data_IF_717094297916
#
_entry.id   IF_717094297916
#
_cell.length_a   1.000
_cell.length_b   1.000
_cell.length_c   1.000
_cell.angle_alpha   90.00
_cell.angle_beta   90.00
_cell.angle_gamma   90.00
#
_symmetry.space_group_name_H-M   'P 1'
#
loop_
_entity.id
_entity.type
_entity.pdbx_description
1 polymer ?
#
# COMPACT_ATOMS: atom_id res chain seq x y z
N UNK A 1 -57.98 -23.18 -38.05
CA UNK A 1 -57.63 -21.55 -38.34
C UNK A 1 -56.14 -21.54 -37.00
N UNK A 2 -55.16 -21.71 -37.77
CA UNK A 2 -53.78 -22.19 -36.39
C UNK A 2 -53.66 -20.63 -36.25
N UNK A 3 -53.64 -19.89 -35.27
CA UNK A 3 -53.21 -18.81 -34.67
C UNK A 3 -51.71 -18.72 -34.56
N UNK A 4 -51.27 -17.97 -35.34
CA UNK A 4 -49.40 -17.65 -35.52
C UNK A 4 -49.71 -16.73 -34.22
N UNK A 5 -48.33 -17.19 -33.60
CA UNK A 5 -47.88 -16.92 -32.01
C UNK A 5 -46.75 -15.96 -32.70
N UNK A 6 -47.05 -14.83 -32.94
CA UNK A 6 -46.38 -13.33 -32.60
C UNK A 6 -44.96 -13.63 -31.80
N UNK A 7 -43.96 -13.79 -32.62
CA UNK A 7 -42.34 -13.91 -31.68
C UNK A 7 -42.31 -12.22 -31.15
N UNK A 8 -42.13 -12.28 -29.76
CA UNK A 8 -41.85 -10.99 -29.17
C UNK A 8 -40.31 -10.97 -28.98
N UNK A 9 -39.84 -10.09 -29.76
CA UNK A 9 -38.15 -9.73 -30.03
C UNK A 9 -38.24 -9.49 -29.08
N UNK A 10 -37.80 -9.83 -28.04
CA UNK A 10 -37.06 -9.40 -26.85
C UNK A 10 -35.61 -8.86 -27.18
N UNK A 11 -35.81 -7.61 -27.14
CA UNK A 11 -34.27 -6.33 -27.44
C UNK A 11 -33.03 -7.45 -26.60
N UNK A 12 -32.13 -7.60 -27.74
CA UNK A 12 -31.11 -8.18 -26.94
C UNK A 12 -30.34 -7.29 -25.72
N UNK A 13 -29.77 -7.85 -25.04
CA UNK A 13 -29.53 -6.61 -23.63
C UNK A 13 -28.34 -6.33 -24.24
N UNK A 14 -27.99 -4.88 -24.09
CA UNK A 14 -26.56 -4.57 -24.94
C UNK A 14 -25.62 -4.90 -23.50
N UNK A 15 -24.63 -5.41 -24.34
CA UNK A 15 -23.35 -5.96 -23.74
C UNK A 15 -22.61 -4.69 -23.22
N UNK A 16 -22.10 -4.74 -21.84
CA UNK A 16 -21.48 -3.67 -21.72
C UNK A 16 -20.03 -3.70 -22.33
N UNK A 17 -19.12 -2.43 -22.63
CA UNK A 17 -18.10 -2.36 -23.10
C UNK A 17 -16.94 -2.69 -22.00
N UNK A 18 -15.56 -3.22 -22.44
CA UNK A 18 -14.73 -3.32 -21.64
C UNK A 18 -14.08 -2.38 -20.66
N UNK A 19 -14.39 -1.40 -21.14
CA UNK A 19 -13.99 0.11 -20.10
C UNK A 19 -14.77 0.30 -18.92
N UNK A 20 -16.42 0.05 -19.42
CA UNK A 20 -16.99 0.36 -18.37
C UNK A 20 -17.02 -0.91 -17.41
N UNK A 21 -16.96 -2.30 -17.25
CA UNK A 21 -16.39 -3.29 -16.86
C UNK A 21 -15.36 -2.83 -16.16
N UNK A 22 -14.41 -2.32 -16.67
CA UNK A 22 -12.82 -2.23 -16.12
C UNK A 22 -12.85 -1.11 -14.82
N UNK A 23 -13.70 -0.02 -15.35
CA UNK A 23 -14.02 0.80 -14.53
C UNK A 23 -14.88 0.59 -13.15
N UNK A 24 -16.47 -0.20 -12.96
CA UNK A 24 -17.13 -0.75 -12.40
C UNK A 24 -16.14 -1.39 -11.28
N UNK A 25 -15.59 -2.52 -11.70
CA UNK A 25 -14.42 -3.51 -10.85
C UNK A 25 -13.43 -2.56 -10.46
N UNK A 26 -12.77 -1.63 -10.93
CA UNK A 26 -12.08 -0.70 -10.17
C UNK A 26 -12.75 0.20 -8.74
N UNK A 27 -13.97 0.64 -8.96
CA UNK A 27 -14.64 1.38 -8.30
C UNK A 27 -15.20 0.24 -7.10
N UNK A 28 -15.52 -1.02 -7.51
CA UNK A 28 -16.10 -1.97 -6.38
C UNK A 28 -14.88 -2.43 -5.61
N UNK A 29 -13.31 -2.87 -6.42
CA UNK A 29 -12.34 -2.96 -5.39
C UNK A 29 -12.30 -1.62 -4.88
N UNK A 30 -12.02 -0.32 -4.92
CA UNK A 30 -11.89 0.59 -4.54
C UNK A 30 -12.95 1.24 -2.62
N UNK A 31 -13.92 0.47 -3.19
CA UNK A 31 -14.88 0.75 -2.37
C UNK A 31 -14.43 -0.29 -1.01
N UNK A 32 -13.94 -1.33 -1.48
CA UNK A 32 -13.82 -2.76 -0.57
C UNK A 32 -12.31 -2.21 0.28
N UNK A 33 -11.33 -1.29 -0.33
CA UNK A 33 -10.32 -1.24 0.12
C UNK A 33 -10.21 -0.04 1.14
N UNK A 34 -11.46 1.01 1.12
CA UNK A 34 -11.52 2.07 1.82
C UNK A 34 -12.69 1.21 3.19
N UNK A 35 -13.37 0.41 2.87
CA UNK A 35 -14.02 -0.16 4.13
C UNK A 35 -13.15 -1.38 4.77
N UNK A 36 -11.98 -1.53 4.16
CA UNK A 36 -10.99 -2.70 5.49
C UNK A 36 -10.60 -2.09 6.62
N UNK A 37 -11.06 -2.73 7.91
CA UNK A 37 -10.07 -2.16 8.82
C UNK A 37 -8.79 -1.89 9.26
N UNK A 38 -8.52 -2.91 8.11
CA UNK A 38 -6.68 -2.91 8.31
C UNK A 38 -5.53 -1.74 7.49
N UNK A 39 -6.34 -1.14 6.18
CA UNK A 39 -5.72 0.13 6.37
C UNK A 39 -5.56 1.59 7.03
N UNK A 40 -7.10 1.44 7.96
CA UNK A 40 -6.99 2.90 9.11
C UNK A 40 -6.29 2.32 9.86
N UNK A 41 -6.19 0.58 10.29
CA UNK A 41 -5.31 0.61 11.74
C UNK A 41 -4.12 0.50 11.13
N UNK A 42 -3.18 0.31 10.32
CA UNK A 42 -1.84 0.68 9.86
C UNK A 42 -1.44 1.64 9.31
N UNK A 43 -1.96 2.97 9.10
CA UNK A 43 -1.93 4.15 8.80
C UNK A 43 -2.35 5.07 10.67
N UNK A 44 -2.68 4.61 11.96
CA UNK A 44 -3.00 5.03 12.43
C UNK A 44 -1.44 4.76 13.76
N UNK A 45 -1.29 3.24 13.59
CA UNK A 45 -0.20 2.95 14.30
C UNK A 45 1.16 3.51 13.09
N UNK A 46 1.45 3.75 12.25
CA UNK A 46 2.07 4.05 11.78
C UNK A 46 2.61 6.27 12.25
N UNK A 47 0.90 6.72 12.32
CA UNK A 47 0.75 7.79 12.78
C UNK A 47 1.34 7.73 13.84
N UNK A 48 1.19 6.99 15.04
CA UNK A 48 0.69 6.67 15.87
C UNK A 48 2.84 6.83 16.61
N UNK A 49 3.26 5.58 15.86
CA UNK A 49 5.22 5.32 16.02
C UNK A 49 5.29 6.76 15.48
N UNK A 50 5.40 7.24 14.15
CA UNK A 50 5.92 8.53 13.78
C UNK A 50 6.02 9.28 15.06
N UNK A 51 4.63 9.79 15.56
CA UNK A 51 4.16 11.01 16.80
C UNK A 51 4.84 10.49 18.06
N UNK A 52 5.07 9.13 18.34
CA UNK A 52 6.15 8.89 19.87
C UNK A 52 7.59 8.69 19.51
N UNK A 53 8.12 8.75 18.10
CA UNK A 53 9.85 9.06 17.77
C UNK A 53 9.95 10.28 17.58
N UNK A 54 10.48 10.76 19.10
CA UNK A 54 10.89 12.23 19.67
C UNK A 54 12.37 11.94 19.47
N UNK A 55 13.07 12.38 18.93
CA UNK A 55 14.52 13.46 19.55
C UNK A 55 14.81 13.77 20.71
N UNK A 56 15.59 12.97 21.63
CA UNK A 56 16.35 12.60 22.74
C UNK A 56 17.70 13.54 22.55
N UNK A 57 17.66 13.89 23.41
CA UNK A 57 19.15 14.53 23.72
C UNK A 57 20.14 13.62 24.11
N UNK A 58 19.68 12.57 24.26
CA UNK A 58 20.89 11.99 24.96
C UNK A 58 20.76 10.47 23.97
N UNK A 59 19.98 10.48 22.30
CA UNK A 59 20.14 9.46 21.46
C UNK A 59 21.69 9.79 20.93
N UNK A 60 21.96 8.33 20.64
CA UNK A 60 22.85 8.05 19.57
C UNK A 60 22.63 9.79 18.39
N UNK A 61 23.72 10.45 17.74
CA UNK A 61 23.61 11.35 16.50
C UNK A 61 22.95 10.12 14.95
N UNK A 62 22.20 10.59 15.19
CA UNK A 62 21.53 10.25 13.80
C UNK A 62 20.11 8.89 14.29
N UNK A 63 20.09 8.93 15.34
CA UNK A 63 19.10 7.84 15.61
C UNK A 63 17.49 8.14 15.28
N UNK A 64 17.01 9.22 15.96
CA UNK A 64 15.79 9.90 14.78
C UNK A 64 15.67 9.78 13.71
N UNK A 65 16.90 9.73 13.02
CA UNK A 65 16.58 10.16 11.30
C UNK A 65 16.40 9.09 10.84
N UNK A 66 17.03 7.96 11.37
CA UNK A 66 16.83 6.47 10.58
C UNK A 66 15.53 5.91 11.24
N UNK A 67 15.55 5.78 12.58
CA UNK A 67 13.94 5.64 13.37
C UNK A 67 12.44 6.09 12.61
N UNK A 68 12.84 7.32 11.83
CA UNK A 68 11.32 8.31 11.19
C UNK A 68 10.83 7.56 9.88
N UNK A 69 12.49 7.25 9.33
CA UNK A 69 11.98 5.78 8.02
C UNK A 69 11.22 5.03 8.19
N UNK A 70 11.37 3.93 9.59
CA UNK A 70 11.02 2.77 9.81
C UNK A 70 9.46 3.19 10.16
N UNK A 71 9.03 4.19 10.81
CA UNK A 71 7.37 4.35 11.16
C UNK A 71 6.63 4.33 10.03
N UNK A 72 7.12 4.09 9.14
CA UNK A 72 6.00 3.69 8.04
C UNK A 72 5.38 2.05 7.65
N UNK A 73 6.30 1.16 8.30
CA UNK A 73 6.29 -0.25 8.10
C UNK A 73 4.80 -0.48 8.31
N UNK A 74 4.08 -0.40 8.99
CA UNK A 74 2.78 -0.59 9.62
C UNK A 74 1.98 -0.20 8.61
N UNK A 75 1.87 0.79 7.84
CA UNK A 75 1.33 1.00 6.62
C UNK A 75 1.65 0.59 5.18
N UNK A 76 2.80 0.30 5.24
CA UNK A 76 3.07 -0.92 4.07
C UNK A 76 3.22 -2.36 4.28
N UNK A 77 2.38 -2.70 5.38
CA UNK A 77 2.13 -4.08 5.87
C UNK A 77 0.73 -3.80 5.39
N UNK A 78 -0.02 -3.18 5.79
CA UNK A 78 -1.14 -2.91 5.35
C UNK A 78 -1.81 -2.87 3.95
N UNK A 79 -0.93 -2.23 3.30
CA UNK A 79 -1.19 -1.66 1.58
C UNK A 79 -0.65 -3.25 1.35
N UNK A 80 0.36 -3.84 1.54
CA UNK A 80 0.70 -5.34 1.14
C UNK A 80 -0.65 -6.63 1.11
N UNK A 81 -1.12 -6.38 2.33
CA UNK A 81 -2.10 -7.30 3.22
C UNK A 81 -3.35 -6.56 2.02
N UNK A 82 -3.84 -5.23 1.81
CA UNK A 82 -5.05 -5.28 1.58
C UNK A 82 -5.22 -5.60 -0.25
N UNK A 83 -3.71 -5.37 -0.80
CA UNK A 83 -3.25 -5.68 -2.14
C UNK A 83 -3.54 -7.15 -2.05
N UNK A 84 -2.70 -8.37 -1.78
CA UNK A 84 -2.63 -9.63 -1.14
C UNK A 84 -4.18 -10.01 -1.41
N UNK A 85 -4.99 -9.43 -0.37
CA UNK A 85 -6.23 -9.57 -0.48
C UNK A 85 -7.29 -9.60 -1.84
N UNK A 86 -7.25 -8.24 -2.61
CA UNK A 86 -7.56 -7.86 -4.07
C UNK A 86 -7.50 -9.03 -5.31
N UNK A 87 -6.07 -9.47 -5.35
CA UNK A 87 -5.61 -9.76 -6.01
C UNK A 87 -5.83 -11.52 -5.27
N UNK A 88 -5.65 -12.21 -4.90
CA UNK A 88 -6.32 -13.21 -4.32
C UNK A 88 -7.36 -13.49 -4.76
N UNK A 89 -8.62 -12.61 -4.40
CA UNK A 89 -10.10 -12.83 -5.08
C UNK A 89 -10.28 -12.61 -6.71
N UNK A 90 -9.23 -12.71 -7.37
CA UNK A 90 -9.27 -13.02 -8.50
C UNK A 90 -9.07 -14.29 -8.89
N UNK A 91 -8.86 -15.07 -7.84
CA UNK A 91 -8.35 -16.52 -8.37
C UNK A 91 -9.65 -17.55 -8.99
N UNK A 92 -10.98 -16.98 -8.04
CA UNK A 92 -12.16 -17.29 -8.88
C UNK A 92 -11.83 -17.33 -10.65
N UNK A 93 -12.46 -18.81 -10.67
CA UNK A 93 -12.06 -18.79 -12.34
C UNK A 93 -13.53 -18.22 -12.89
N UNK A 94 -12.98 -17.62 -13.69
CA UNK A 94 -14.33 -16.86 -14.85
C UNK A 94 -14.50 -17.87 -16.20
N UNK A 95 -15.64 -18.17 -16.52
CA UNK A 95 -16.09 -18.98 -17.69
C UNK A 95 -14.94 -18.23 -18.71
N UNK A 96 -14.83 -19.00 -19.65
CA UNK A 96 -13.95 -18.37 -21.35
C UNK A 96 -14.86 -17.59 -21.74
N UNK A 97 -16.31 -16.99 -21.52
CA UNK A 97 -16.75 -16.36 -22.21
C UNK A 97 -17.02 -15.14 -21.71
N UNK A 98 -16.32 -14.87 -20.67
CA UNK A 98 -15.98 -13.67 -19.84
C UNK A 98 -15.88 -12.33 -20.76
N UNK A 99 -16.53 -11.51 -20.25
CA UNK A 99 -16.64 -10.22 -21.04
C UNK A 99 -15.42 -8.96 -20.83
N UNK A 100 -14.64 -10.16 -20.33
CA UNK A 100 -13.36 -9.34 -19.69
C UNK A 100 -12.10 -10.20 -19.92
N UNK A 101 -10.97 -9.85 -20.37
CA UNK A 101 -9.77 -10.65 -20.10
C UNK A 101 -9.06 -10.67 -18.98
N UNK A 102 -8.22 -11.57 -18.42
CA UNK A 102 -7.19 -11.77 -17.10
C UNK A 102 -6.76 -10.95 -17.12
N UNK A 103 -5.88 -9.91 -18.27
CA UNK A 103 -5.06 -8.50 -18.02
C UNK A 103 -5.65 -7.49 -17.57
N UNK A 104 -6.79 -7.02 -18.43
CA UNK A 104 -7.49 -5.90 -17.83
C UNK A 104 -8.02 -6.12 -16.33
N UNK A 105 -8.52 -7.01 -16.30
CA UNK A 105 -9.06 -7.18 -14.05
C UNK A 105 -7.37 -7.08 -14.06
N UNK A 106 -6.50 -7.85 -14.25
CA UNK A 106 -5.51 -7.11 -13.48
C UNK A 106 -5.01 -6.11 -13.90
N UNK A 107 -5.08 -4.95 -14.79
CA UNK A 107 -4.74 -3.88 -14.54
C UNK A 107 -5.85 -2.75 -13.69
N UNK A 108 -7.14 -3.27 -14.14
CA UNK A 108 -8.31 -3.04 -13.22
C UNK A 108 -7.70 -2.79 -11.90
N UNK A 109 -7.43 -3.87 -11.05
CA UNK A 109 -6.71 -3.64 -9.46
C UNK A 109 -5.87 -3.07 -9.29
N UNK A 110 -4.72 -2.78 -10.24
CA UNK A 110 -2.89 -2.24 -10.29
C UNK A 110 -3.74 -0.78 -10.22
N UNK A 111 -4.45 0.05 -10.79
CA UNK A 111 -5.34 1.01 -10.75
C UNK A 111 -6.39 1.72 -9.55
N UNK A 112 -6.73 0.58 -9.24
CA UNK A 112 -7.87 0.35 -8.14
C UNK A 112 -6.83 0.29 -6.81
N UNK A 113 -5.52 0.04 -6.77
CA UNK A 113 -4.28 0.11 -5.98
C UNK A 113 -3.95 1.86 -5.66
N UNK A 114 -3.86 2.27 -6.58
CA UNK A 114 -3.78 4.01 -6.84
C UNK A 114 -3.39 4.49 -5.30
N UNK A 115 -4.59 4.44 -4.46
CA UNK A 115 -5.01 5.45 -3.16
C UNK A 115 -3.98 4.59 -2.43
N UNK A 116 -4.03 3.56 -2.46
CA UNK A 116 -2.87 3.06 -1.23
C UNK A 116 -1.65 3.92 -1.35
N UNK A 117 -0.95 3.96 -2.40
CA UNK A 117 0.26 5.09 -2.85
C UNK A 117 -0.08 6.33 -2.42
N UNK A 118 -1.19 6.90 -3.14
CA UNK A 118 -1.15 8.20 -2.63
C UNK A 118 -1.35 8.57 -0.90
N UNK A 119 -1.99 7.19 -0.51
CA UNK A 119 -1.72 7.47 1.33
C UNK A 119 -0.45 7.42 1.69
N UNK A 120 0.69 6.82 0.89
CA UNK A 120 1.92 6.63 1.69
C UNK A 120 2.48 7.97 1.13
N UNK A 121 2.43 8.68 0.16
CA UNK A 121 2.53 10.33 -0.38
C UNK A 121 2.19 11.36 0.76
N UNK A 122 0.71 11.11 1.26
CA UNK A 122 0.24 11.65 2.19
C UNK A 122 1.20 11.54 3.69
N UNK A 123 1.58 10.36 3.99
CA UNK A 123 2.21 9.93 5.29
C UNK A 123 3.63 10.62 5.38
N UNK A 124 4.27 10.39 4.11
CA UNK A 124 5.72 11.39 3.85
C UNK A 124 5.65 12.81 3.98
N UNK A 125 4.43 13.11 3.17
CA UNK A 125 4.25 14.83 3.07
C UNK A 125 4.24 15.04 5.00
N UNK A 126 3.52 13.93 5.72
CA UNK A 126 3.05 14.78 6.97
C UNK A 126 4.66 14.19 7.79
N UNK A 127 5.23 13.73 7.79
CA UNK A 127 6.90 13.04 7.84
C UNK A 127 7.20 14.40 8.15
N UNK A 128 7.56 15.30 6.41
CA UNK A 128 8.45 16.13 6.45
C UNK A 128 7.63 17.65 7.01
N UNK A 129 6.59 17.55 7.27
CA UNK A 129 5.87 18.61 7.77
C UNK A 129 6.61 18.54 9.65
N UNK A 130 5.68 17.36 10.00
CA UNK A 130 6.43 16.98 11.62
C UNK A 130 8.13 17.41 12.04
N UNK A 131 8.81 17.05 10.68
CA UNK A 131 10.65 17.41 10.85
C UNK A 131 10.72 18.85 11.18
N UNK A 132 9.87 19.36 10.11
CA UNK A 132 10.16 20.83 10.17
C UNK A 132 9.41 21.47 11.42
N UNK A 133 8.18 20.79 11.93
CA UNK A 133 7.90 21.41 13.65
C UNK A 133 8.88 20.85 14.34
N UNK A 134 9.25 20.01 14.16
CA UNK A 134 10.46 19.64 15.53
C UNK A 134 11.89 20.25 15.14
N UNK A 135 11.95 21.48 14.72
CA UNK A 135 12.61 22.30 14.02
C UNK A 135 14.28 21.46 13.44
N UNK A 136 13.84 20.06 12.76
CA UNK A 136 15.06 19.36 12.71
C UNK A 136 15.25 18.35 13.08
N UNK A 137 16.18 17.22 12.39
CA UNK A 137 16.66 16.16 13.45
C UNK A 137 18.61 15.90 13.70
N UNK A 138 18.87 15.83 14.88
CA UNK A 138 20.55 15.75 15.18
C UNK A 138 20.90 15.14 14.84
N UNK A 139 21.88 15.31 14.14
CA UNK A 139 22.86 13.74 13.36
C UNK A 139 24.01 14.72 13.42
N UNK A 140 24.52 15.19 14.91
CA UNK A 140 26.09 14.94 15.51
C UNK A 140 26.17 15.28 16.50
N UNK A 141 27.34 15.00 17.26
CA UNK A 141 28.10 15.66 18.51
C UNK A 141 28.49 16.85 18.39
N UNK A 142 29.10 17.06 17.47
CA UNK A 142 30.62 17.87 17.12
C UNK A 142 30.00 19.47 17.32
N UNK A 143 30.69 20.18 18.38
CA UNK A 143 30.75 21.69 18.08
C UNK A 143 31.00 22.23 16.57
N UNK A 144 29.91 23.11 16.17
CA UNK A 144 30.13 23.97 15.15
C UNK A 144 29.85 23.21 13.60
N UNK A 145 29.22 22.03 13.73
CA UNK A 145 28.99 21.31 12.32
C UNK A 145 27.40 20.64 12.30
N UNK A 146 26.22 21.03 11.58
CA UNK A 146 24.96 20.52 11.11
C UNK A 146 24.52 19.75 12.15
N UNK A 147 23.60 20.76 13.22
CA UNK A 147 22.52 20.81 13.97
C UNK A 147 21.42 20.08 13.66
N UNK A 148 20.96 20.26 12.78
CA UNK A 148 19.91 20.18 11.85
C UNK A 148 19.52 19.50 10.91
N UNK A 149 19.02 18.14 10.54
CA UNK A 149 18.90 17.77 9.44
C UNK A 149 17.54 17.22 9.20
N UNK A 150 16.79 17.72 7.99
CA UNK A 150 15.97 17.05 7.37
C UNK A 150 15.74 16.28 6.36
N UNK A 151 14.77 15.45 6.33
CA UNK A 151 15.36 14.56 5.18
C UNK A 151 14.72 15.25 3.65
N UNK A 152 15.58 14.86 3.13
CA UNK A 152 15.54 15.36 1.47
C UNK A 152 13.92 14.96 0.96
N UNK A 153 14.03 15.45 -0.79
CA UNK A 153 12.11 14.74 -1.16
C UNK A 153 12.85 13.61 -1.75
N UNK A 154 14.45 13.38 -2.30
CA UNK A 154 14.10 11.95 -2.72
C UNK A 154 14.36 10.77 -1.42
N UNK A 155 14.49 11.39 -0.25
CA UNK A 155 14.43 10.26 0.83
C UNK A 155 13.10 10.11 1.39
N UNK A 156 12.43 11.27 1.33
CA UNK A 156 11.11 11.13 1.39
C UNK A 156 10.11 10.23 0.78
N UNK A 157 10.67 10.76 -0.75
CA UNK A 157 9.99 9.62 -1.65
C UNK A 157 10.15 8.45 -1.89
N UNK A 158 11.30 7.50 -0.65
CA UNK A 158 11.63 6.46 -0.58
C UNK A 158 9.94 5.63 -0.12
N UNK A 159 9.46 6.37 0.75
CA UNK A 159 7.75 6.02 1.59
C UNK A 159 7.18 5.45 0.30
N UNK A 160 7.01 6.39 -0.80
CA UNK A 160 6.11 5.85 -1.88
C UNK A 160 6.59 4.58 -2.69
N UNK A 161 8.29 4.90 -2.95
CA UNK A 161 8.65 3.43 -3.52
C UNK A 161 8.24 2.68 -2.88
N UNK A 162 8.63 2.17 -1.92
CA UNK A 162 8.30 1.41 -0.99
C UNK A 162 6.55 0.66 -0.63
N UNK A 163 5.70 2.04 -0.67
CA UNK A 163 4.46 1.55 -1.16
C UNK A 163 4.39 1.49 -2.28
N UNK A 164 4.95 1.74 -3.37
CA UNK A 164 4.66 0.81 -4.94
C UNK A 164 5.18 -0.76 -4.50
N UNK A 165 6.10 -0.71 -3.82
CA UNK A 165 6.88 -2.49 -3.68
C UNK A 165 5.61 -3.16 -2.54
N UNK A 166 5.53 -2.21 -2.21
CA UNK A 166 4.04 -3.14 -1.25
C UNK A 166 3.27 -3.25 -1.64
N UNK A 167 2.02 -2.68 -3.01
CA UNK A 167 1.29 -3.40 -3.89
C UNK A 167 1.94 -4.27 -4.62
N UNK A 168 2.96 -3.88 -5.21
CA UNK A 168 3.62 -5.42 -6.25
C UNK A 168 4.01 -6.74 -5.44
N UNK A 169 4.51 -6.78 -4.20
CA UNK A 169 4.78 -8.20 -3.14
C UNK A 169 3.30 -8.18 -2.81
N UNK A 170 2.30 -7.73 -2.54
CA UNK A 170 1.23 -7.73 -2.33
C UNK A 170 0.43 -9.08 -3.45
N UNK A 171 0.00 -8.06 -4.37
CA UNK A 171 -0.09 -8.76 -5.61
C UNK A 171 0.26 -9.94 -6.15
N UNK A 172 1.68 -10.22 -6.00
CA UNK A 172 2.49 -11.41 -6.36
C UNK A 172 1.92 -12.39 -5.48
N UNK A 173 1.59 -11.57 -4.05
CA UNK A 173 1.49 -13.19 -3.31
C UNK A 173 -0.04 -13.33 -3.38
N UNK A 174 -0.46 -12.77 -3.14
CA UNK A 174 -2.39 -12.91 -3.55
C UNK A 174 -2.78 -13.94 -4.99
N UNK A 175 -1.67 -13.46 -6.18
CA UNK A 175 -1.92 -14.45 -7.12
C UNK A 175 -1.64 -15.60 -7.02
N UNK A 176 -0.14 -15.51 -6.34
CA UNK A 176 0.71 -17.08 -6.48
C UNK A 176 0.45 -17.79 -5.07
N UNK A 177 -0.06 -17.28 -4.34
CA UNK A 177 -0.35 -18.34 -2.79
C UNK A 177 -1.87 -18.81 -2.61
N UNK A 178 -1.53 -20.30 -2.85
CA UNK A 178 -3.25 -21.09 -2.73
C UNK A 178 -3.96 -20.39 -1.53
N UNK A 179 -3.23 -19.82 0.11
CA UNK A 179 -4.01 -19.78 0.81
C UNK A 179 -3.78 -18.71 1.25
N UNK A 180 -4.78 -17.86 1.71
CA UNK A 180 -4.20 -16.12 2.27
C UNK A 180 -3.90 -16.31 3.48
N UNK A 181 -4.21 -17.33 4.27
CA UNK A 181 -3.59 -17.85 5.77
C UNK A 181 -2.26 -17.40 5.90
N UNK A 182 -1.33 -18.45 4.75
CA UNK A 182 -0.25 -18.22 4.54
C UNK A 182 0.56 -16.86 3.84
N UNK A 183 -0.39 -16.61 2.68
CA UNK A 183 0.82 -15.01 2.60
C UNK A 183 0.74 -14.10 3.45
N UNK A 184 -0.45 -13.39 4.48
CA UNK A 184 -0.46 -13.00 5.54
C UNK A 184 0.81 -12.80 6.63
N UNK A 185 0.97 -14.04 6.88
CA UNK A 185 2.64 -13.75 7.66
C UNK A 185 3.94 -13.92 6.84
N UNK A 186 4.25 -14.30 5.99
CA UNK A 186 4.65 -14.17 4.93
C UNK A 186 4.93 -12.74 4.94
N UNK A 187 4.38 -11.72 4.31
CA UNK A 187 4.29 -9.93 4.50
C UNK A 187 4.48 -9.64 5.21
N UNK A 188 4.36 -10.48 7.16
CA UNK A 188 4.44 -9.53 8.26
C UNK A 188 6.08 -9.88 8.31
N UNK A 189 6.37 -11.40 8.14
CA UNK A 189 7.57 -11.53 8.10
C UNK A 189 8.70 -10.30 7.34
N UNK A 190 8.17 -10.78 6.15
CA UNK A 190 8.89 -9.95 5.23
C UNK A 190 9.69 -8.11 5.63
N UNK A 191 7.73 -7.55 6.36
CA UNK A 191 7.96 -6.22 6.57
C UNK A 191 8.90 -6.09 7.67
N UNK A 192 8.75 -7.19 8.54
CA UNK A 192 9.59 -7.41 9.92
C UNK A 192 10.68 -7.09 9.71
N UNK A 193 11.22 -8.44 8.81
CA UNK A 193 12.49 -8.55 8.21
C UNK A 193 13.59 -7.28 7.71
N UNK A 194 12.66 -6.50 7.00
CA UNK A 194 12.92 -5.19 6.28
C UNK A 194 13.43 -4.19 7.48
N UNK A 195 12.68 -4.09 8.53
CA UNK A 195 12.51 -3.00 9.60
C UNK A 195 13.71 -3.57 10.36
N UNK A 196 13.80 -5.44 11.30
CA UNK A 196 14.58 -5.49 11.43
C UNK A 196 16.24 -5.10 11.08
N UNK A 197 16.19 -5.25 9.76
CA UNK A 197 17.83 -5.49 9.25
C UNK A 197 18.94 -3.93 9.06
N UNK A 198 17.26 -2.91 9.45
CA UNK A 198 18.22 -1.79 9.50
C UNK A 198 18.40 -1.28 10.80
N UNK A 199 17.37 -1.98 11.78
CA UNK A 199 18.06 -1.88 13.36
C UNK A 199 19.80 -2.78 13.11
N UNK A 200 19.74 -3.83 12.92
CA UNK A 200 21.55 -4.59 12.83
C UNK A 200 22.41 -3.86 12.23
N UNK A 201 22.01 -3.29 11.02
CA UNK A 201 23.53 -2.40 10.37
C UNK A 201 23.16 -1.00 11.17
N UNK A 202 22.59 -0.57 12.07
CA UNK A 202 22.66 0.50 12.42
C UNK A 202 23.80 0.20 14.01
N UNK A 203 23.48 -0.99 14.49
CA UNK A 203 23.98 -0.69 15.93
C UNK A 203 25.74 -1.79 15.44
N UNK A 204 25.77 -2.31 14.46
CA UNK A 204 27.03 -2.65 13.64
C UNK A 204 28.03 -1.78 13.51
N UNK A 205 28.05 -0.42 13.64
CA UNK A 205 28.81 0.60 13.72
C UNK A 205 29.10 1.55 15.36
#
# INVERSE_FOLDING_TARGET
>A
MSAAVASTDVPAPRRPTSYAVARSLAAAELRRAVRTPVLPLGLAVSVWFMWTTTPQSEEWSGGAYSELVMTSAPLLLATSWVSAVSFHRERAAVGTEAPVSDGLRAWARVLASAPLVLLALAFAVLLGIRERALGGLTLGTEPGRTTEALHSVPELAQHVALAVLAVALGAALGRRVSSLVLALPVLLVFWFAVDGFSWLSATAR
#
